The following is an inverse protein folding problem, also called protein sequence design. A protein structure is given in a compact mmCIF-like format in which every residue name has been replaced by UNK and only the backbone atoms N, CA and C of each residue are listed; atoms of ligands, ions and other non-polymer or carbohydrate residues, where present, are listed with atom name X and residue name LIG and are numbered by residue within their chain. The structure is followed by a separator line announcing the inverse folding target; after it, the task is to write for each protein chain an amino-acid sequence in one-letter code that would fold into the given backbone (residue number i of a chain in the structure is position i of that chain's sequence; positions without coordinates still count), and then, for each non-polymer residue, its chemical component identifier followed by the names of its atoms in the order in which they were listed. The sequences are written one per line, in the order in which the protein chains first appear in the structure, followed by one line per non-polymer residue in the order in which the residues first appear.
data_IF_051702999552
#
_entry.id   IF_051702999552
#
_cell.length_a   1.000
_cell.length_b   1.000
_cell.length_c   1.000
_cell.angle_alpha   90.00
_cell.angle_beta   90.00
_cell.angle_gamma   90.00
#
_symmetry.space_group_name_H-M   'P 1'
#
loop_
_entity.id
_entity.type
_entity.pdbx_description
1 polymer ?
#
# COMPACT_ATOMS: atom_id res chain seq x y z
N UNK A 1 -16.83 0.74 -35.08
CA UNK A 1 -16.35 -0.40 -33.56
C UNK A 1 -15.55 1.05 -33.18
N UNK A 2 -16.22 1.49 -32.15
CA UNK A 2 -15.68 2.38 -30.84
C UNK A 2 -15.26 1.60 -30.13
N UNK A 3 -13.86 1.58 -29.67
CA UNK A 3 -13.42 1.46 -28.06
C UNK A 3 -12.68 2.57 -28.01
N UNK A 4 -13.95 2.49 -27.00
CA UNK A 4 -13.37 3.94 -25.33
C UNK A 4 -12.79 3.15 -24.70
N UNK A 5 -11.38 3.42 -24.77
CA UNK A 5 -10.20 2.62 -23.86
C UNK A 5 -10.89 4.00 -22.70
N UNK A 6 -12.01 3.40 -21.43
CA UNK A 6 -11.92 4.14 -20.78
C UNK A 6 -11.03 3.80 -18.91
N UNK A 7 -10.68 4.59 -18.50
CA UNK A 7 -9.64 4.00 -17.35
C UNK A 7 -10.76 3.98 -16.31
N UNK A 8 -10.72 2.44 -15.85
CA UNK A 8 -11.48 1.78 -14.86
C UNK A 8 -10.08 2.32 -13.11
N UNK A 9 -11.30 2.16 -12.53
CA UNK A 9 -10.78 2.74 -10.83
C UNK A 9 -10.86 0.97 -10.28
N UNK A 10 -9.72 0.63 -9.98
CA UNK A 10 -9.60 -0.50 -8.77
C UNK A 10 -9.14 0.17 -7.49
N UNK A 11 -10.31 -0.20 -6.65
CA UNK A 11 -10.29 0.00 -5.28
C UNK A 11 -10.25 -0.83 -3.95
N UNK A 12 -9.09 -0.66 -3.23
CA UNK A 12 -8.77 -1.70 -2.30
C UNK A 12 -9.01 -1.12 -0.88
N UNK A 13 -10.31 -1.30 -0.07
CA UNK A 13 -10.54 -0.56 1.17
C UNK A 13 -9.84 -1.09 1.87
N UNK A 14 -9.39 -2.45 2.14
CA UNK A 14 -9.14 -2.37 3.98
C UNK A 14 -7.95 -3.67 3.64
N UNK A 15 -6.73 -3.03 2.97
CA UNK A 15 -5.39 -3.65 3.11
C UNK A 15 -5.07 -3.67 4.76
N UNK A 16 -4.93 -4.99 5.01
CA UNK A 16 -3.98 -5.21 6.49
C UNK A 16 -3.07 -5.61 6.45
N UNK A 17 -1.91 -5.26 7.37
CA UNK A 17 -0.35 -5.85 6.98
C UNK A 17 0.17 -5.69 7.82
N UNK A 18 1.75 -6.15 8.29
CA UNK A 18 2.62 -5.67 9.27
C UNK A 18 3.67 -5.43 8.71
N UNK A 19 4.23 -4.54 8.70
CA UNK A 19 5.70 -3.56 8.51
C UNK A 19 6.48 -2.99 9.47
N UNK A 20 7.92 -3.12 9.11
CA UNK A 20 8.97 -2.54 10.19
C UNK A 20 9.27 -1.76 10.55
N UNK A 21 9.14 -1.34 12.29
CA UNK A 21 9.64 -0.12 12.69
C UNK A 21 10.67 0.00 12.71
N UNK A 22 11.24 1.18 12.71
CA UNK A 22 12.63 1.85 13.07
C UNK A 22 12.81 1.88 14.62
N UNK A 23 11.57 2.34 15.34
CA UNK A 23 11.83 2.96 16.62
C UNK A 23 12.52 1.62 17.71
N UNK A 24 11.93 0.65 17.48
CA UNK A 24 11.80 -0.42 18.13
C UNK A 24 12.04 -2.02 17.61
N UNK A 25 12.55 -2.02 16.40
CA UNK A 25 12.82 -3.19 15.31
C UNK A 25 11.65 -3.99 15.35
N UNK A 26 10.50 -3.55 15.74
CA UNK A 26 9.07 -4.50 15.72
C UNK A 26 8.20 -4.40 14.46
N UNK A 27 7.08 -5.18 14.64
CA UNK A 27 6.12 -4.92 13.43
C UNK A 27 5.49 -3.87 14.31
N UNK A 28 4.72 -3.68 13.04
CA UNK A 28 3.57 -2.47 13.31
C UNK A 28 2.45 -3.09 12.59
N UNK A 29 0.98 -2.79 12.85
CA UNK A 29 0.11 -2.88 11.23
C UNK A 29 -0.13 -1.81 10.98
N UNK A 30 -0.61 -1.84 9.51
CA UNK A 30 -1.10 -0.82 8.53
C UNK A 30 -2.13 -1.16 8.36
N UNK A 31 -3.01 -0.32 8.37
CA UNK A 31 -4.64 -0.34 7.65
C UNK A 31 -4.24 0.92 6.54
N UNK A 32 -4.47 0.42 5.27
CA UNK A 32 -4.04 1.23 4.18
C UNK A 32 -5.62 0.67 3.36
N UNK A 33 -6.00 2.05 2.41
CA UNK A 33 -7.12 2.23 1.55
C UNK A 33 -6.21 2.93 0.23
N UNK A 34 -6.19 2.34 -0.97
CA UNK A 34 -5.57 2.86 -2.29
C UNK A 34 -6.50 2.81 -3.23
N UNK A 35 -6.54 3.41 -4.02
CA UNK A 35 -7.52 3.38 -5.60
C UNK A 35 -6.47 3.51 -6.71
N UNK A 36 -6.53 2.57 -7.59
CA UNK A 36 -5.78 2.55 -8.83
C UNK A 36 -6.01 2.98 -9.51
N UNK A 37 -5.57 3.57 -10.72
CA UNK A 37 -6.12 4.06 -12.46
C UNK A 37 -5.38 3.69 -13.09
N UNK A 38 -6.13 2.96 -14.09
CA UNK A 38 -5.44 2.30 -15.33
C UNK A 38 -6.21 2.14 -16.51
N UNK A 39 -6.09 0.80 -17.20
CA UNK A 39 -6.57 0.30 -18.09
C UNK A 39 -6.87 -1.02 -17.97
N UNK A 40 -7.77 -1.76 -18.09
CA UNK A 40 -8.60 -3.06 -17.84
C UNK A 40 -7.97 -4.02 -16.34
N UNK A 41 -7.88 -2.58 -14.99
CA UNK A 41 -7.43 -2.92 -14.69
C UNK A 41 -8.02 -4.38 -12.99
N UNK A 42 -9.35 -3.96 -13.45
CA UNK A 42 -10.56 -5.04 -12.86
C UNK A 42 -10.19 -6.86 -13.45
N UNK A 43 -9.48 -7.19 -14.02
CA UNK A 43 -9.11 -8.32 -14.47
C UNK A 43 -7.69 -8.55 -14.50
N UNK A 44 -7.32 -7.94 -13.77
CA UNK A 44 -5.78 -8.33 -13.35
C UNK A 44 -6.00 -7.73 -11.48
N UNK A 45 -6.92 -7.66 -10.58
CA UNK A 45 -7.49 -7.54 -8.71
C UNK A 45 -6.41 -8.06 -8.70
N UNK A 46 -5.75 -9.63 -8.82
CA UNK A 46 -4.87 -10.74 -7.60
C UNK A 46 -3.46 -9.99 -8.07
N UNK A 47 -3.02 -10.00 -9.23
CA UNK A 47 -1.90 -9.41 -9.60
C UNK A 47 -1.51 -8.15 -8.96
N UNK A 48 -2.14 -7.24 -9.32
CA UNK A 48 -2.44 -5.85 -8.39
C UNK A 48 -2.49 -5.98 -6.64
N UNK A 49 -3.24 -6.69 -6.12
CA UNK A 49 -3.30 -6.97 -5.06
C UNK A 49 -1.79 -7.44 -4.57
N UNK A 50 -1.25 -8.50 -5.09
CA UNK A 50 0.28 -8.93 -4.96
C UNK A 50 1.16 -7.62 -4.79
N UNK A 51 1.43 -7.14 -6.08
CA UNK A 51 2.12 -5.71 -5.76
C UNK A 51 2.24 -4.83 -4.91
N UNK A 52 0.91 -4.67 -4.59
CA UNK A 52 0.30 -3.79 -3.36
C UNK A 52 1.14 -3.98 -1.98
N UNK A 53 0.85 -5.42 -1.60
CA UNK A 53 1.48 -6.14 -0.50
C UNK A 53 2.92 -6.37 -0.34
N UNK A 54 3.30 -6.29 -1.78
CA UNK A 54 5.34 -6.42 -2.20
C UNK A 54 5.39 -5.05 -1.73
N UNK A 55 5.28 -4.41 -2.08
CA UNK A 55 5.09 -3.13 -1.96
C UNK A 55 5.23 -2.32 -0.88
N UNK A 56 4.20 -2.41 -0.27
CA UNK A 56 4.37 -2.02 1.44
C UNK A 56 4.70 -2.83 2.25
N UNK A 57 5.06 -4.04 1.95
CA UNK A 57 6.11 -4.95 3.13
C UNK A 57 7.51 -4.35 3.01
N UNK A 58 8.01 -3.35 1.81
CA UNK A 58 9.44 -3.33 1.59
C UNK A 58 9.46 -1.48 2.67
N UNK A 59 8.21 -1.17 3.17
CA UNK A 59 8.58 0.34 3.32
C UNK A 59 8.73 0.32 5.39
N UNK A 60 9.43 0.83 5.66
CA UNK A 60 9.33 0.87 6.95
C UNK A 60 8.09 2.21 7.50
N UNK A 61 7.34 2.07 8.98
CA UNK A 61 6.25 2.46 9.21
C UNK A 61 6.25 3.95 9.07
N UNK A 62 7.95 4.30 9.54
CA UNK A 62 8.07 5.85 9.57
C UNK A 62 8.49 6.61 8.64
N UNK A 63 9.01 5.82 7.36
CA UNK A 63 9.23 6.36 5.68
C UNK A 63 7.85 6.42 5.48
N UNK A 64 6.80 5.41 5.28
CA UNK A 64 5.31 5.56 4.71
C UNK A 64 4.48 6.59 5.03
N UNK A 65 4.69 6.84 6.26
CA UNK A 65 4.04 8.56 6.47
C UNK A 65 4.08 9.61 6.12
N UNK A 66 5.41 9.69 5.34
CA UNK A 66 5.90 10.83 4.75
C UNK A 66 5.62 11.22 3.87
N UNK A 67 5.25 12.58 3.27
CA UNK A 67 4.70 13.16 1.50
C UNK A 67 6.11 11.97 0.62
N UNK A 68 7.56 12.52 0.77
CA UNK A 68 8.10 11.26 0.10
C UNK A 68 8.33 9.91 0.03
N UNK A 69 7.98 9.26 0.98
CA UNK A 69 7.73 7.64 1.18
C UNK A 69 6.51 7.52 0.65
N UNK A 70 5.05 8.33 0.72
CA UNK A 70 4.21 8.22 -0.33
C UNK A 70 4.15 8.20 -1.57
N UNK A 71 5.17 9.13 -1.88
CA UNK A 71 5.75 9.47 -3.53
C UNK A 71 6.08 8.25 -4.08
N UNK A 72 6.91 7.80 -2.98
CA UNK A 72 8.08 6.59 -4.04
C UNK A 72 7.11 4.82 -3.60
N UNK A 73 6.41 4.90 -2.75
CA UNK A 73 5.38 3.92 -2.81
C UNK A 73 4.43 3.62 -3.98
N UNK A 74 3.60 4.71 -4.44
CA UNK A 74 3.08 5.03 -5.47
C UNK A 74 3.83 4.31 -7.13
N UNK A 75 5.23 5.42 -7.09
CA UNK A 75 6.33 4.70 -7.88
C UNK A 75 6.27 3.44 -7.84
N UNK A 76 6.81 2.68 -7.20
CA UNK A 76 7.01 1.56 -6.81
C UNK A 76 5.76 0.72 -7.01
N UNK A 77 4.35 0.78 -6.53
CA UNK A 77 3.78 0.14 -6.85
C UNK A 77 3.10 0.11 -8.97
N UNK A 78 3.61 1.00 -9.56
CA UNK A 78 3.49 1.52 -10.95
C UNK A 78 4.91 0.51 -11.56
N UNK A 79 5.97 0.46 -10.86
CA UNK A 79 6.88 0.07 -11.94
C UNK A 79 7.10 -1.59 -11.64
N UNK A 80 6.35 -2.06 -10.77
CA UNK A 80 6.29 -3.57 -10.14
C UNK A 80 5.30 -4.27 -10.89
N UNK A 81 4.02 -3.48 -11.12
CA UNK A 81 2.63 -3.91 -11.58
C UNK A 81 3.51 -3.85 -13.31
N UNK A 82 3.90 -3.44 -14.26
CA UNK A 82 4.90 -3.10 -15.59
C UNK A 82 5.57 -4.51 -15.34
N UNK A 83 6.71 -4.09 -14.47
CA UNK A 83 7.97 -4.82 -14.28
C UNK A 83 7.53 -6.67 -14.22
N UNK A 84 6.21 -7.30 -13.49
CA UNK A 84 6.16 -8.07 -13.46
C UNK A 84 5.14 -8.67 -14.03
N UNK A 85 3.98 -8.13 -13.87
CA UNK A 85 2.79 -8.51 -14.62
C UNK A 85 2.71 -7.92 -15.77
N UNK A 86 3.04 -6.77 -16.65
CA UNK A 86 3.23 -5.81 -17.95
C UNK A 86 1.81 -5.64 -17.94
N UNK A 87 1.09 -4.62 -16.88
CA UNK A 87 -0.35 -4.01 -16.03
C UNK A 87 0.70 -2.48 -16.03
N UNK A 88 0.11 -1.79 -17.12
CA UNK A 88 -0.03 -0.36 -17.08
C UNK A 88 -0.83 0.15 -15.97
N UNK A 89 -0.37 0.67 -15.03
CA UNK A 89 -1.61 2.02 -13.96
C UNK A 89 -0.40 2.89 -14.20
N UNK A 90 -1.78 3.79 -14.64
CA UNK A 90 -1.35 5.15 -14.46
C UNK A 90 -1.32 6.09 -13.26
N UNK A 91 -2.38 6.40 -12.39
CA UNK A 91 -2.15 6.54 -11.10
C UNK A 91 -2.40 5.68 -10.01
N UNK A 92 -1.90 6.02 -9.22
CA UNK A 92 -2.19 5.81 -7.56
C UNK A 92 -2.60 6.82 -6.49
N UNK A 93 -3.57 6.25 -6.18
CA UNK A 93 -4.30 7.51 -5.05
C UNK A 93 -4.15 6.42 -3.32
N UNK A 94 -4.08 7.26 -2.60
CA UNK A 94 -3.84 6.64 -1.33
C UNK A 94 -4.98 7.50 -0.47
N UNK A 95 -6.34 7.20 -0.10
CA UNK A 95 -7.39 7.35 0.26
C UNK A 95 -7.14 7.21 2.01
N UNK A 96 -6.74 6.74 2.61
CA UNK A 96 -5.83 6.47 4.12
C UNK A 96 -4.96 5.67 3.85
N UNK A 97 -3.72 5.63 4.98
CA UNK A 97 -3.04 4.86 6.12
C UNK A 97 -3.10 5.38 7.51
N UNK A 98 -3.35 4.26 8.07
CA UNK A 98 -3.59 4.52 9.45
C UNK A 98 -1.99 2.78 10.24
N UNK A 99 -1.08 4.02 10.98
CA UNK A 99 -0.54 2.92 11.81
C UNK A 99 -0.69 2.68 12.99
N UNK A 100 -1.07 1.25 13.13
CA UNK A 100 -1.86 1.16 14.46
C UNK A 100 -0.46 0.50 15.65
N UNK A 101 -0.07 0.85 16.60
CA UNK A 101 0.70 0.78 17.51
C UNK A 101 0.05 -0.91 17.94
N UNK A 102 1.01 -1.65 18.20
CA UNK A 102 0.70 -3.05 19.25
C UNK A 102 0.03 -2.21 20.44
N UNK A 103 -1.47 -2.71 20.68
CA UNK A 103 -1.94 -2.64 22.00
C UNK A 103 -1.21 -3.03 23.27
N UNK A 104 -0.66 -4.65 22.85
CA UNK A 104 0.08 -5.03 24.69
C UNK A 104 1.52 -4.11 24.75
N UNK A 105 2.06 -3.66 23.49
CA UNK A 105 3.27 -2.40 23.75
C UNK A 105 2.83 -1.26 24.71
N UNK A 106 1.36 -0.75 24.20
CA UNK A 106 0.87 0.22 24.74
C UNK A 106 0.84 0.03 26.08
N UNK A 107 0.51 -1.24 26.67
CA UNK A 107 0.12 -1.68 28.17
C UNK A 107 1.14 -1.64 28.65
N UNK A 108 2.00 -2.50 28.00
CA UNK A 108 3.51 -2.91 28.96
C UNK A 108 4.25 -1.53 29.17
N UNK A 109 4.48 -0.45 28.63
CA UNK A 109 4.91 0.49 28.49
C UNK A 109 3.99 1.68 29.94
N UNK A 110 2.84 1.14 30.09
CA UNK A 110 1.99 2.06 31.01
C UNK A 110 2.30 1.39 32.86
N UNK A 111 2.70 0.19 32.94
CA UNK A 111 3.26 -0.82 34.04
C UNK A 111 4.41 -0.97 34.31
N UNK A 112 5.33 -0.25 33.40
CA UNK A 112 6.54 0.62 33.84
C UNK A 112 6.67 1.26 34.60
N UNK A 113 5.61 2.31 34.79
CA UNK A 113 6.10 3.38 35.55
C UNK A 113 5.34 3.12 36.54
#
# INVERSE_FOLDING_TARGET
MNLSLYATLLKFDQIDTSILSKKDSSYVNVKLSIVLQGRDLEEHQIELMDVVQTVIGNFLAEVLITAKGKENFKKMIVNLADKQYGIEVDFVYIQNIRIESDPLEKCRKLLKK
#
